data_IF_262193169701
#
_entry.id   IF_262193169701
#
_cell.length_a   1.000
_cell.length_b   1.000
_cell.length_c   1.000
_cell.angle_alpha   90.00
_cell.angle_beta   90.00
_cell.angle_gamma   90.00
#
_symmetry.space_group_name_H-M   'P 1'
#
loop_
_entity.id
_entity.type
_entity.pdbx_description
1 polymer ?
#
# COMPACT_ATOMS: atom_id res chain seq x y z
N UNK A 1 14.43 27.50 27.33
CA UNK A 1 13.16 27.79 27.12
C UNK A 1 12.85 26.82 25.60
N UNK A 2 11.44 25.92 25.75
CA UNK A 2 11.10 25.34 24.27
C UNK A 2 11.04 26.30 23.21
N UNK A 3 11.54 26.09 22.04
CA UNK A 3 11.08 26.86 20.79
C UNK A 3 9.31 27.20 21.06
N UNK A 4 9.24 28.61 20.74
CA UNK A 4 8.13 29.10 20.08
C UNK A 4 7.36 28.93 19.25
N UNK A 5 7.85 28.29 18.40
CA UNK A 5 7.26 27.82 17.08
C UNK A 5 6.77 26.67 16.84
N UNK A 6 6.90 25.39 18.13
CA UNK A 6 6.51 24.14 17.91
C UNK A 6 5.13 24.10 18.66
N UNK A 7 3.96 24.55 17.52
CA UNK A 7 2.61 23.84 17.48
C UNK A 7 2.52 22.67 17.85
N UNK A 8 1.88 22.74 19.05
CA UNK A 8 2.01 20.99 19.81
C UNK A 8 0.62 20.60 18.55
N UNK A 9 0.45 19.28 18.36
CA UNK A 9 -0.38 18.64 17.78
C UNK A 9 -1.44 18.21 18.82
N UNK A 10 -2.63 19.07 18.36
CA UNK A 10 -3.96 18.90 19.26
C UNK A 10 -4.70 17.71 18.21
N UNK A 11 -6.13 17.94 19.42
CA UNK A 11 -7.10 16.89 18.59
C UNK A 11 -7.79 16.82 17.02
N UNK A 12 -7.28 18.07 16.67
CA UNK A 12 -7.93 18.52 14.91
C UNK A 12 -7.08 17.99 14.11
N UNK A 13 -5.72 18.02 14.25
CA UNK A 13 -4.76 17.27 13.80
C UNK A 13 -4.63 15.76 13.51
N UNK A 14 -4.81 15.30 14.92
CA UNK A 14 -5.39 13.57 14.78
C UNK A 14 -6.38 13.39 14.00
N UNK A 15 -7.53 14.26 14.29
CA UNK A 15 -8.73 13.67 13.41
C UNK A 15 -8.60 14.31 11.86
N UNK A 16 -7.94 14.99 11.17
CA UNK A 16 -7.17 14.77 10.08
C UNK A 16 -6.85 13.82 9.36
N UNK A 17 -5.77 13.47 10.09
CA UNK A 17 -4.80 12.06 10.11
C UNK A 17 -5.99 10.77 10.03
N UNK A 18 -6.99 10.74 10.83
CA UNK A 18 -7.94 10.07 10.61
C UNK A 18 -8.71 9.96 9.62
N UNK A 19 -9.30 11.19 9.02
CA UNK A 19 -9.93 11.77 7.75
C UNK A 19 -8.62 11.22 6.58
N UNK A 20 -7.91 11.48 6.64
CA UNK A 20 -6.82 11.32 5.45
C UNK A 20 -6.23 9.42 5.72
N UNK A 21 -6.18 8.70 6.81
CA UNK A 21 -5.63 7.25 6.97
C UNK A 21 -7.25 6.54 6.37
N UNK A 22 -8.16 7.30 6.67
CA UNK A 22 -9.74 6.33 6.07
C UNK A 22 -9.63 6.23 4.78
N UNK A 23 -9.27 6.97 4.03
CA UNK A 23 -8.58 6.83 2.26
C UNK A 23 -7.63 5.96 2.20
N UNK A 24 -6.67 5.37 2.87
CA UNK A 24 -5.56 4.19 2.88
C UNK A 24 -6.35 2.84 3.34
N UNK A 25 -7.30 3.09 4.03
CA UNK A 25 -8.06 2.05 4.74
C UNK A 25 -8.93 1.65 3.64
N UNK A 26 -10.02 2.97 2.79
CA UNK A 26 -10.58 2.32 1.57
C UNK A 26 -9.79 1.66 0.53
N UNK A 27 -8.13 2.62 0.05
CA UNK A 27 -7.55 1.90 -0.95
C UNK A 27 -7.39 0.42 -0.38
N UNK A 28 -6.69 0.46 0.52
CA UNK A 28 -6.51 -1.46 0.93
C UNK A 28 -7.87 -2.08 0.86
N UNK A 29 -8.82 -1.99 1.47
CA UNK A 29 -9.93 -2.76 1.36
C UNK A 29 -10.09 -2.75 -0.01
N UNK A 30 -10.71 -2.05 -0.84
CA UNK A 30 -10.97 -1.74 -2.40
C UNK A 30 -9.71 -3.15 -3.13
N UNK A 31 -8.37 -2.99 -3.04
CA UNK A 31 -8.03 -4.00 -3.38
C UNK A 31 -7.92 -5.45 -2.95
N UNK A 32 -8.11 -5.47 -2.00
CA UNK A 32 -8.34 -6.97 -1.18
C UNK A 32 -9.28 -7.55 -1.81
N UNK A 33 -10.57 -6.72 -1.35
CA UNK A 33 -11.94 -6.96 -1.97
C UNK A 33 -11.81 -7.19 -3.41
N UNK A 34 -11.58 -7.09 -4.11
CA UNK A 34 -11.29 -6.68 -6.04
C UNK A 34 -10.88 -8.53 -5.96
N UNK A 35 -9.88 -8.64 -5.10
CA UNK A 35 -9.18 -10.17 -4.83
C UNK A 35 -9.87 -10.90 -4.27
N UNK A 36 -10.61 -10.67 -3.38
CA UNK A 36 -11.78 -11.56 -2.82
C UNK A 36 -12.65 -12.27 -4.00
N UNK A 37 -13.32 -10.93 -4.67
CA UNK A 37 -14.38 -11.31 -5.78
C UNK A 37 -14.06 -11.60 -6.92
N UNK A 38 -12.70 -11.69 -7.54
CA UNK A 38 -12.49 -12.16 -9.04
C UNK A 38 -12.47 -13.96 -9.36
N UNK A 39 -13.19 -14.82 -8.22
CA UNK A 39 -13.17 -15.89 -8.87
C UNK A 39 -15.06 -16.20 -8.72
N UNK A 40 -15.16 -15.34 -7.74
CA UNK A 40 -16.74 -15.23 -7.64
C UNK A 40 -17.48 -14.54 -9.24
N UNK A 41 -16.56 -13.65 -9.55
CA UNK A 41 -17.16 -12.71 -10.85
C UNK A 41 -16.86 -13.74 -11.92
N UNK A 42 -15.82 -13.78 -12.08
CA UNK A 42 -15.26 -15.21 -12.86
C UNK A 42 -16.56 -16.28 -13.14
N UNK A 43 -17.25 -16.69 -12.32
CA UNK A 43 -18.24 -17.55 -12.27
C UNK A 43 -19.82 -17.16 -13.01
N UNK A 44 -19.60 -15.87 -11.92
CA UNK A 44 -21.10 -15.32 -12.46
C UNK A 44 -21.22 -14.32 -13.68
N UNK A 45 -20.39 -14.36 -14.20
CA UNK A 45 -20.22 -13.30 -15.66
C UNK A 45 -19.84 -13.99 -16.64
N UNK A 46 -18.94 -15.29 -16.35
CA UNK A 46 -18.63 -16.13 -17.45
C UNK A 46 -17.02 -15.57 -17.96
N UNK A 47 -16.24 -14.63 -17.28
CA UNK A 47 -15.16 -14.25 -17.53
C UNK A 47 -14.19 -14.91 -18.06
N UNK A 48 -13.43 -14.43 -19.39
CA UNK A 48 -12.40 -15.09 -19.71
C UNK A 48 -11.43 -14.91 -18.59
N UNK A 49 -10.12 -15.20 -18.68
CA UNK A 49 -8.86 -15.29 -18.17
C UNK A 49 -8.32 -13.64 -18.10
N UNK A 50 -8.54 -13.10 -19.70
CA UNK A 50 -8.20 -11.88 -19.62
C UNK A 50 -9.05 -11.03 -19.32
N UNK A 51 -10.14 -10.42 -18.89
CA UNK A 51 -11.09 -9.85 -18.10
C UNK A 51 -10.80 -10.02 -17.01
N UNK A 52 -10.34 -11.39 -16.60
CA UNK A 52 -10.06 -10.92 -14.82
C UNK A 52 -8.44 -10.71 -14.35
N UNK A 53 -7.85 -10.90 -15.69
CA UNK A 53 -6.58 -9.83 -15.29
C UNK A 53 -6.51 -8.09 -15.67
N UNK A 54 -7.99 -8.15 -16.41
CA UNK A 54 -7.85 -6.58 -16.46
C UNK A 54 -8.95 -6.13 -15.08
N UNK A 55 -9.97 -6.87 -14.62
CA UNK A 55 -10.30 -6.99 -13.12
C UNK A 55 -8.64 -6.67 -12.21
N UNK A 56 -7.83 -7.60 -12.02
CA UNK A 56 -7.18 -8.09 -11.47
C UNK A 56 -5.90 -6.45 -11.57
N UNK A 57 -5.66 -6.11 -12.32
CA UNK A 57 -4.84 -4.85 -12.86
C UNK A 57 -5.13 -3.81 -12.43
N UNK A 58 -6.21 -3.94 -13.52
CA UNK A 58 -6.70 -2.44 -13.68
C UNK A 58 -6.85 -1.34 -12.44
N UNK A 59 -7.47 -1.52 -10.93
CA UNK A 59 -7.27 -1.29 -10.04
C UNK A 59 -5.92 -0.38 -9.62
N UNK A 60 -4.59 -1.57 -9.70
CA UNK A 60 -3.37 -1.08 -9.42
C UNK A 60 -2.76 -0.03 -11.00
N UNK A 61 -3.35 -0.45 -12.10
CA UNK A 61 -2.69 0.64 -12.97
C UNK A 61 -3.23 2.24 -12.71
N UNK A 62 -4.58 2.05 -12.38
CA UNK A 62 -5.59 3.50 -12.43
C UNK A 62 -5.05 4.13 -11.08
N UNK A 63 -5.10 3.30 -9.97
CA UNK A 63 -3.85 3.78 -8.97
C UNK A 63 -2.85 4.46 -9.35
N UNK A 64 -1.38 4.11 -10.07
CA UNK A 64 -0.77 4.54 -10.72
C UNK A 64 -1.23 5.76 -11.52
N UNK A 65 -2.14 5.60 -12.11
CA UNK A 65 -2.85 6.89 -13.09
C UNK A 65 -3.24 8.40 -12.12
N UNK A 66 -4.12 7.90 -11.49
CA UNK A 66 -4.54 8.58 -10.54
C UNK A 66 -3.81 9.23 -10.14
N UNK A 67 -2.38 8.63 -9.29
CA UNK A 67 -1.17 9.27 -8.72
C UNK A 67 -0.26 10.30 -9.14
N UNK A 68 -0.13 9.84 -10.46
CA UNK A 68 0.79 10.87 -11.48
C UNK A 68 -0.34 12.17 -11.54
N UNK A 69 -2.11 11.94 -11.86
CA UNK A 69 -2.17 13.10 -11.77
C UNK A 69 -2.69 14.11 -10.79
N UNK A 70 -2.65 13.38 -10.29
CA UNK A 70 -4.09 13.69 -8.66
C UNK A 70 -3.33 15.23 -8.03
N UNK A 71 -1.72 15.06 -7.85
CA UNK A 71 -1.12 16.34 -7.72
C UNK A 71 -1.08 17.49 -7.96
N UNK A 72 -1.47 17.85 -9.43
CA UNK A 72 -1.84 18.55 -10.76
C UNK A 72 -3.01 19.00 -10.28
N UNK A 73 -3.91 18.15 -10.07
CA UNK A 73 -5.12 18.37 -10.47
C UNK A 73 -5.67 19.03 -8.88
N UNK A 74 -5.02 18.41 -8.04
CA UNK A 74 -5.17 19.09 -6.42
C UNK A 74 -4.78 20.74 -6.27
N UNK A 75 -3.42 21.06 -6.77
CA UNK A 75 -3.22 22.28 -7.06
C UNK A 75 -4.10 23.23 -7.76
N UNK A 76 -4.62 22.44 -8.66
CA UNK A 76 -5.47 23.70 -10.16
C UNK A 76 -7.16 24.09 -9.20
N UNK A 77 -7.96 22.74 -8.62
CA UNK A 77 -9.19 22.68 -7.83
C UNK A 77 -9.07 23.32 -6.41
N UNK A 78 -7.93 23.23 -5.62
CA UNK A 78 -7.79 23.82 -4.20
C UNK A 78 -7.38 22.12 -3.83
N UNK A 79 -6.35 21.87 -2.83
CA UNK A 79 -6.37 20.58 -2.12
C UNK A 79 -7.11 20.52 -1.30
N UNK A 80 -8.16 20.88 -0.41
CA UNK A 80 -8.95 20.63 0.30
C UNK A 80 -10.18 20.36 -0.38
N UNK A 81 -10.32 20.63 -1.16
CA UNK A 81 -11.73 20.35 -2.45
C UNK A 81 -11.51 19.33 -2.68
N UNK A 82 -10.20 19.03 -3.26
CA UNK A 82 -9.44 17.38 -3.97
C UNK A 82 -9.61 16.58 -2.93
N UNK A 83 -9.09 16.57 -2.18
CA UNK A 83 -9.52 15.62 -1.12
C UNK A 83 -10.70 15.22 -0.55
N UNK A 84 -11.87 16.35 -0.98
CA UNK A 84 -13.11 15.73 -0.63
C UNK A 84 -13.83 15.06 -1.68
N UNK A 85 -13.13 15.37 -2.99
CA UNK A 85 -14.08 14.90 -4.08
C UNK A 85 -13.65 13.65 -4.81
N UNK A 86 -12.19 13.14 -4.29
CA UNK A 86 -11.57 12.05 -4.51
C UNK A 86 -12.18 10.55 -3.89
N UNK A 87 -12.50 10.95 -2.80
CA UNK A 87 -12.96 10.04 -1.54
C UNK A 87 -14.82 10.23 -1.91
N UNK A 88 -15.29 11.13 -2.57
CA UNK A 88 -16.79 10.83 -3.12
C UNK A 88 -17.35 10.02 -4.52
N UNK A 89 -16.10 10.64 -5.36
CA UNK A 89 -15.43 9.49 -6.60
C UNK A 89 -15.59 8.33 -6.64
N UNK A 90 -14.52 7.77 -5.16
CA UNK A 90 -15.03 6.39 -4.71
C UNK A 90 -15.75 5.90 -4.06
N UNK A 91 -16.46 6.60 -3.14
CA UNK A 91 -18.24 5.90 -3.08
C UNK A 91 -18.84 5.63 -4.15
N UNK A 92 -19.22 6.93 -4.88
CA UNK A 92 -19.89 6.42 -6.43
C UNK A 92 -19.71 5.08 -7.38
N UNK A 93 -18.46 5.12 -7.24
CA UNK A 93 -17.60 4.05 -7.84
C UNK A 93 -17.77 2.68 -7.51
N UNK A 94 -17.51 2.75 -5.40
CA UNK A 94 -18.11 1.29 -4.81
C UNK A 94 -19.07 1.22 -4.93
N UNK A 95 -20.25 2.30 -5.18
CA UNK A 95 -22.00 1.45 -5.21
C UNK A 95 -22.17 1.06 -6.53
N UNK A 96 -21.48 1.11 -7.90
CA UNK A 96 -21.22 1.28 -8.59
C UNK A 96 -20.90 -0.68 -8.77
N UNK A 97 -19.81 -0.72 -8.38
CA UNK A 97 -18.94 -2.22 -8.38
C UNK A 97 -19.69 -3.32 -7.46
N UNK A 98 -20.74 -2.43 -6.44
CA UNK A 98 -21.32 -3.54 -5.60
C UNK A 98 -23.37 -3.62 -5.72
N UNK A 99 -23.54 -2.79 -6.92
CA UNK A 99 -24.61 -2.83 -7.86
C UNK A 99 -24.27 -3.17 -9.32
N UNK A 100 -23.25 -3.73 -9.57
CA UNK A 100 -22.85 -4.09 -11.09
C UNK A 100 -23.37 -5.21 -11.51
N UNK A 101 -24.60 -4.79 -12.67
CA UNK A 101 -25.32 -5.55 -13.51
C UNK A 101 -24.85 -6.43 -14.51
N UNK A 102 -23.06 -6.72 -14.61
CA UNK A 102 -22.22 -7.02 -15.78
C UNK A 102 -20.69 -6.42 -15.72
N UNK A 103 -19.92 -7.31 -16.23
CA UNK A 103 -18.80 -6.68 -16.26
C UNK A 103 -18.11 -5.38 -17.07
N UNK A 104 -18.58 -5.01 -17.90
CA UNK A 104 -18.73 -3.78 -18.30
C UNK A 104 -18.42 -2.69 -17.05
N UNK A 105 -19.81 -2.55 -16.49
CA UNK A 105 -20.18 -1.89 -14.88
C UNK A 105 -19.21 -2.35 -14.11
N UNK A 106 -18.65 -3.24 -13.92
CA UNK A 106 -17.87 -3.90 -12.99
C UNK A 106 -16.59 -3.10 -12.98
N UNK A 107 -15.82 -3.58 -14.52
CA UNK A 107 -14.60 -3.00 -15.04
C UNK A 107 -13.89 -1.31 -14.58
N UNK A 108 -15.40 -0.87 -14.86
CA UNK A 108 -15.43 0.65 -15.26
C UNK A 108 -15.76 1.41 -14.02
N UNK A 109 -16.23 0.71 -12.60
CA UNK A 109 -16.35 0.83 -11.32
C UNK A 109 -14.86 0.50 -10.87
N UNK A 110 -14.22 -0.75 -10.80
CA UNK A 110 -12.97 -0.93 -10.49
C UNK A 110 -12.05 0.54 -11.18
N UNK A 111 -12.26 0.53 -12.06
CA UNK A 111 -11.49 1.47 -12.86
C UNK A 111 -11.73 3.07 -11.95
N UNK A 112 -12.58 3.63 -12.09
CA UNK A 112 -12.83 4.87 -11.27
C UNK A 112 -12.29 4.56 -10.18
N UNK A 113 -12.38 3.65 -8.97
CA UNK A 113 -12.08 3.66 -7.46
C UNK A 113 -10.46 3.78 -8.38
N UNK A 114 -9.97 3.36 -8.82
CA UNK A 114 -8.45 3.37 -9.17
C UNK A 114 -8.07 4.52 -9.21
N UNK A 115 -8.65 5.35 -10.07
CA UNK A 115 -8.61 6.79 -10.23
C UNK A 115 -7.89 7.93 -8.95
N UNK A 116 -9.25 7.26 -8.23
CA UNK A 116 -9.85 8.28 -6.76
C UNK A 116 -8.72 7.85 -5.93
N UNK A 117 -8.45 6.38 -5.42
CA UNK A 117 -7.79 6.23 -4.67
C UNK A 117 -6.27 6.48 -5.35
N UNK A 118 -5.86 6.48 -6.18
CA UNK A 118 -4.54 7.16 -6.78
C UNK A 118 -4.51 8.48 -6.57
N UNK A 119 -5.20 9.21 -7.11
CA UNK A 119 -5.22 10.84 -6.58
C UNK A 119 -5.40 11.06 -5.28
N UNK A 120 -6.46 10.22 -4.47
CA UNK A 120 -6.03 10.96 -2.96
C UNK A 120 -5.06 10.55 -2.30
N UNK A 121 -4.06 9.82 -2.65
CA UNK A 121 -2.78 9.20 -1.62
C UNK A 121 -1.89 10.67 -1.79
N UNK A 122 -1.55 11.30 -2.97
CA UNK A 122 -1.01 12.70 -2.97
C UNK A 122 -1.56 13.68 -2.12
N UNK A 123 -2.65 13.36 -2.42
CA UNK A 123 -3.67 14.89 -2.37
C UNK A 123 -3.62 14.83 -0.79
N UNK A 124 -4.10 13.83 0.14
CA UNK A 124 -4.15 13.71 1.85
C UNK A 124 -3.02 13.85 2.28
N UNK A 125 -1.46 13.45 1.78
CA UNK A 125 -0.51 13.79 1.97
C UNK A 125 0.23 15.00 1.60
N UNK A 126 -0.44 16.14 0.95
CA UNK A 126 -0.23 17.23 0.62
C UNK A 126 -0.88 17.64 2.06
N UNK A 127 -2.45 17.76 1.91
CA UNK A 127 -3.00 18.33 2.85
C UNK A 127 -2.65 18.27 4.52
N UNK A 128 -2.34 16.76 4.63
CA UNK A 128 -1.59 16.99 6.26
C UNK A 128 -0.09 17.39 6.59
N UNK A 129 0.44 17.40 5.28
CA UNK A 129 1.74 18.36 5.54
C UNK A 129 1.89 19.49 5.92
N UNK A 130 0.83 20.41 5.02
CA UNK A 130 0.69 21.92 5.24
C UNK A 130 -0.06 21.99 6.10
N UNK A 131 -1.04 21.21 6.55
CA UNK A 131 -1.89 21.69 8.12
C UNK A 131 -1.05 21.06 9.44
N UNK A 132 -0.23 20.30 9.22
CA UNK A 132 0.41 19.83 10.66
C UNK A 132 1.28 20.99 10.90
N UNK A 133 1.62 20.74 12.20
CA UNK A 133 2.92 22.01 12.76
C UNK A 133 4.19 21.47 11.87
N UNK A 134 5.07 22.31 12.21
CA UNK A 134 6.37 21.64 11.71
C UNK A 134 6.77 20.56 12.86
N UNK A 135 7.44 19.54 12.05
CA UNK A 135 8.43 18.90 12.72
C UNK A 135 7.18 17.22 13.07
N UNK A 136 5.97 17.52 12.69
CA UNK A 136 4.77 16.45 12.87
C UNK A 136 4.41 15.58 11.92
N UNK A 137 4.46 16.31 10.45
CA UNK A 137 4.10 15.60 9.79
C UNK A 137 4.31 14.47 9.08
N UNK A 138 5.95 14.07 9.70
CA UNK A 138 6.20 12.46 9.66
C UNK A 138 5.24 11.54 10.36
N UNK A 139 4.77 12.11 11.91
CA UNK A 139 3.52 11.00 12.46
C UNK A 139 2.43 10.88 11.93
N UNK A 140 1.82 11.84 11.28
CA UNK A 140 0.54 12.19 10.70
C UNK A 140 0.74 11.25 9.72
N UNK A 141 1.54 11.39 8.92
CA UNK A 141 1.52 10.54 7.59
C UNK A 141 2.10 8.93 8.07
N UNK A 142 2.86 8.61 8.93
CA UNK A 142 2.88 7.44 9.69
C UNK A 142 1.84 6.71 9.92
N UNK A 143 0.42 7.41 10.58
CA UNK A 143 -0.42 7.32 11.13
C UNK A 143 -1.74 6.30 9.77
N UNK A 144 -1.88 6.91 8.60
CA UNK A 144 -2.17 6.47 7.80
C UNK A 144 -1.99 5.20 6.94
N UNK A 145 -0.46 5.18 7.04
CA UNK A 145 -0.04 3.00 6.94
C UNK A 145 -0.43 2.66 8.55
N UNK A 146 -0.97 2.90 9.32
CA UNK A 146 -1.51 2.01 10.00
C UNK A 146 -2.87 2.04 9.86
N UNK A 147 -3.45 2.83 8.99
CA UNK A 147 -4.93 2.50 8.61
C UNK A 147 -5.13 1.74 7.46
N UNK A 148 -4.41 1.44 6.46
CA UNK A 148 -3.60 1.15 5.57
C UNK A 148 -3.89 -0.44 5.85
N UNK A 149 -3.47 -0.73 7.13
CA UNK A 149 -3.06 -1.99 7.51
C UNK A 149 -4.87 -2.59 7.69
N UNK A 150 -5.25 -1.78 8.85
CA UNK A 150 -6.38 -1.72 9.36
C UNK A 150 -7.60 -2.65 8.38
N UNK A 151 -7.39 -1.40 7.13
CA UNK A 151 -7.93 -1.72 5.78
C UNK A 151 -7.80 -3.33 5.25
N UNK A 152 -6.37 -3.93 5.49
CA UNK A 152 -6.57 -5.14 4.89
C UNK A 152 -6.92 -5.86 5.34
N UNK A 153 -6.85 -6.11 7.05
CA UNK A 153 -7.31 -6.58 8.05
C UNK A 153 -9.18 -6.78 8.20
N UNK A 154 -9.44 -5.59 8.00
CA UNK A 154 -10.75 -5.29 7.79
C UNK A 154 -11.09 -5.92 6.11
N UNK A 155 -10.80 -5.92 5.02
CA UNK A 155 -11.59 -6.36 4.04
C UNK A 155 -11.20 -7.86 4.31
N UNK A 156 -10.11 -8.76 4.76
CA UNK A 156 -10.22 -10.05 4.81
C UNK A 156 -11.04 -10.64 6.24
N UNK A 157 -11.03 -9.72 7.04
CA UNK A 157 -12.24 -10.41 8.39
C UNK A 157 -13.97 -10.41 7.04
N UNK A 158 -14.15 -9.35 6.65
CA UNK A 158 -15.21 -9.06 5.16
C UNK A 158 -15.43 -10.31 4.57
N UNK A 159 -14.29 -10.25 4.37
CA UNK A 159 -14.41 -11.39 3.58
C UNK A 159 -14.58 -13.26 3.80
N UNK A 160 -14.03 -13.41 4.73
CA UNK A 160 -14.35 -14.56 5.61
C UNK A 160 -15.76 -14.39 6.37
N UNK A 161 -16.30 -13.38 7.19
CA UNK A 161 -17.50 -13.26 7.32
C UNK A 161 -18.72 -13.52 6.46
N UNK A 162 -18.79 -13.29 5.34
CA UNK A 162 -19.65 -12.90 4.34
C UNK A 162 -19.50 -14.22 3.32
N UNK A 163 -18.05 -14.71 3.20
CA UNK A 163 -17.61 -16.05 2.30
C UNK A 163 -18.93 -16.75 2.15
N UNK A 164 -20.27 -17.17 2.52
CA UNK A 164 -21.27 -18.06 2.66
C UNK A 164 -22.28 -17.42 1.46
N UNK A 165 -22.35 -16.16 1.33
CA UNK A 165 -22.95 -15.50 0.56
C UNK A 165 -22.84 -15.35 -0.65
N UNK A 166 -21.51 -15.86 -1.12
CA UNK A 166 -21.19 -15.59 -2.82
C UNK A 166 -21.13 -14.54 -3.04
N UNK A 167 -21.12 -14.24 -4.46
CA UNK A 167 -21.85 -12.81 -4.88
C UNK A 167 -21.86 -11.89 -4.14
N UNK A 168 -23.47 -11.99 -3.76
CA UNK A 168 -24.11 -11.45 -2.54
C UNK A 168 -22.80 -10.66 -1.91
N UNK A 169 -22.22 -11.82 -1.00
CA UNK A 169 -21.00 -11.31 0.00
C UNK A 169 -20.65 -10.19 -0.40
N UNK A 170 -19.57 -10.09 -1.74
CA UNK A 170 -18.64 -9.41 -2.44
C UNK A 170 -19.28 -7.70 -2.59
N UNK A 171 -20.92 -8.06 -2.95
CA UNK A 171 -21.41 -6.68 -3.26
C UNK A 171 -21.60 -5.79 -1.52
N UNK A 172 -22.08 -7.00 -0.43
CA UNK A 172 -22.13 -6.44 0.74
C UNK A 172 -20.80 -5.74 0.73
N UNK A 173 -19.41 -6.05 0.91
CA UNK A 173 -18.25 -5.50 1.28
C UNK A 173 -18.16 -4.36 0.08
N UNK A 174 -18.10 -3.73 -0.77
CA UNK A 174 -18.15 -2.76 -1.71
C UNK A 174 -19.24 -2.13 -0.93
N UNK A 175 -20.60 -2.22 -0.90
CA UNK A 175 -21.66 -1.33 -0.45
C UNK A 175 -20.91 -0.52 1.00
N UNK A 176 -20.50 -1.58 2.21
CA UNK A 176 -19.86 -0.96 3.06
C UNK A 176 -18.78 0.26 2.63
N UNK A 177 -17.95 -0.40 1.79
CA UNK A 177 -16.84 0.61 1.61
C UNK A 177 -17.07 1.96 1.00
N UNK A 178 -18.77 1.72 0.27
CA UNK A 178 -18.85 2.81 -0.16
C UNK A 178 -19.92 3.91 1.16
N UNK A 179 -20.40 3.06 2.01
CA UNK A 179 -21.18 3.89 3.76
C UNK A 179 -19.62 4.70 4.10
N UNK A 180 -18.44 3.94 4.14
CA UNK A 180 -17.30 4.19 5.16
C UNK A 180 -17.11 5.64 3.82
N UNK A 181 -17.00 5.78 2.83
CA UNK A 181 -16.29 6.33 2.13
C UNK A 181 -16.88 7.61 1.86
N UNK A 182 -18.41 7.52 2.31
CA UNK A 182 -19.62 8.64 2.55
C UNK A 182 -19.29 9.19 3.87
N UNK A 183 -19.43 8.53 4.53
CA UNK A 183 -18.71 9.16 6.14
C UNK A 183 -17.66 10.02 6.24
N UNK A 184 -16.49 9.59 5.37
CA UNK A 184 -15.30 10.31 5.37
C UNK A 184 -15.60 11.14 4.27
N UNK A 185 -16.11 11.46 3.35
CA UNK A 185 -16.56 12.65 2.38
C UNK A 185 -17.31 13.66 3.47
N UNK A 186 -18.69 13.19 4.23
CA UNK A 186 -19.45 13.97 5.08
C UNK A 186 -18.09 14.42 5.98
N UNK A 187 -17.23 13.75 6.64
CA UNK A 187 -16.29 14.26 7.39
C UNK A 187 -15.36 15.29 7.43
N UNK A 188 -14.88 14.94 5.77
CA UNK A 188 -13.75 15.82 5.43
C UNK A 188 -14.48 17.15 4.95
N UNK A 189 -15.38 17.39 4.49
CA UNK A 189 -16.65 18.44 3.66
C UNK A 189 -17.09 19.13 4.88
N UNK A 190 -17.73 18.25 6.26
CA UNK A 190 -18.78 19.51 6.72
C UNK A 190 -17.89 19.57 8.30
N UNK A 191 -17.06 19.44 8.05
CA UNK A 191 -16.44 19.40 10.21
C UNK A 191 -15.68 20.21 9.94
N UNK A 192 -15.78 21.63 10.81
CA UNK A 192 -15.36 23.01 10.64
C UNK A 192 -14.14 23.13 10.97
N UNK A 193 -13.58 22.42 12.32
CA UNK A 193 -11.98 22.34 12.05
C UNK A 193 -11.04 22.48 11.01
N UNK A 194 -11.32 21.49 10.56
CA UNK A 194 -10.42 21.56 9.08
C UNK A 194 -10.27 22.67 8.20
N UNK A 195 -11.49 23.91 8.08
CA UNK A 195 -11.17 24.34 7.67
C UNK A 195 -10.50 26.02 8.42
N UNK A 196 -10.71 25.96 9.84
CA UNK A 196 -9.60 26.30 11.07
C UNK A 196 -8.27 26.02 10.53
N UNK A 197 -7.85 24.68 10.26
CA UNK A 197 -6.64 23.82 10.23
C UNK A 197 -5.83 24.87 8.99
N UNK A 198 -6.82 25.08 7.83
CA UNK A 198 -6.80 25.20 6.96
C UNK A 198 -6.05 26.74 6.41
N UNK A 199 -6.74 27.83 7.79
CA UNK A 199 -6.58 29.14 7.74
C UNK A 199 -5.49 28.93 8.46
N UNK A 200 -5.11 28.23 9.32
CA UNK A 200 -3.61 28.35 10.45
C UNK A 200 -2.77 28.05 9.46
N UNK A 201 -2.97 27.14 8.45
CA UNK A 201 -1.50 26.85 7.54
C UNK A 201 -1.38 27.98 6.72
N UNK A 202 -2.59 28.95 6.10
CA UNK A 202 -2.00 29.91 5.15
C UNK A 202 -1.89 30.93 5.65
N UNK A 203 -2.04 31.51 7.41
CA UNK A 203 -1.35 32.11 7.56
C UNK A 203 0.23 32.22 8.38
N UNK A 204 0.19 30.76 9.03
CA UNK A 204 1.53 30.26 9.51
C UNK A 204 2.88 30.30 7.95
N UNK A 205 2.20 30.23 6.34
CA UNK A 205 2.85 30.17 5.31
C UNK A 205 3.33 31.56 5.09
N UNK A 206 2.20 32.63 5.20
CA UNK A 206 2.07 34.33 4.68
C UNK A 206 2.97 34.52 5.77
N UNK A 207 3.44 33.93 7.23
CA UNK A 207 4.10 34.89 8.51
C UNK A 207 5.55 34.41 7.92
N UNK A 208 5.98 32.98 7.35
CA UNK A 208 7.03 32.91 7.41
C UNK A 208 8.22 33.00 6.13
N UNK A 209 7.07 33.44 4.97
CA UNK A 209 7.97 33.89 3.53
C UNK A 209 8.23 32.71 2.96
N UNK A 210 8.06 31.64 3.38
CA UNK A 210 8.41 30.26 3.57
C UNK A 210 7.55 30.05 2.37
N UNK A 211 8.44 29.82 1.25
CA UNK A 211 7.30 28.61 0.06
C UNK A 211 7.28 27.40 0.56
N UNK A 212 6.82 26.76 1.67
CA UNK A 212 7.39 25.78 2.28
C UNK A 212 7.58 24.59 1.74
N UNK A 213 7.93 24.13 0.53
CA UNK A 213 8.40 22.96 0.02
C UNK A 213 8.99 23.23 -1.41
N UNK A 214 9.78 23.99 -1.88
CA UNK A 214 10.81 23.84 -2.89
C UNK A 214 11.47 22.32 -3.19
N UNK A 215 10.48 20.93 -3.26
CA UNK A 215 10.84 19.72 -3.39
C UNK A 215 12.02 19.83 -4.64
N UNK A 216 13.21 19.03 -4.35
CA UNK A 216 14.33 18.82 -5.12
C UNK A 216 13.46 18.22 -6.72
N UNK A 217 13.40 19.10 -7.65
CA UNK A 217 12.57 18.21 -8.89
C UNK A 217 13.18 16.77 -9.33
N UNK A 218 12.74 15.97 -9.88
CA UNK A 218 13.50 14.75 -9.70
C UNK A 218 14.51 14.77 -11.48
N UNK A 219 14.47 15.88 -11.95
CA UNK A 219 15.44 15.99 -12.85
C UNK A 219 17.03 16.26 -12.54
N UNK A 220 16.92 16.72 -11.10
CA UNK A 220 18.61 17.08 -10.40
C UNK A 220 18.82 16.17 -9.71
N UNK A 221 17.68 15.39 -9.11
CA UNK A 221 18.25 14.16 -8.23
C UNK A 221 18.77 12.93 -9.82
N UNK A 222 18.46 12.88 -10.63
CA UNK A 222 18.70 12.13 -11.74
C UNK A 222 20.21 12.37 -12.07
N UNK A 223 20.58 13.63 -12.08
CA UNK A 223 21.59 14.33 -12.65
C UNK A 223 23.28 13.63 -11.76
N UNK A 224 22.79 13.77 -10.75
CA UNK A 224 23.66 13.78 -9.51
C UNK A 224 24.13 12.29 -9.30
N UNK A 225 25.15 11.35 -9.41
CA UNK A 225 25.40 10.32 -9.79
C UNK A 225 25.39 9.75 -8.80
N UNK A 226 25.45 10.27 -7.48
CA UNK A 226 25.49 9.38 -5.81
C UNK A 226 24.54 9.50 -5.64
N UNK A 227 22.99 10.36 -5.92
CA UNK A 227 21.69 10.05 -5.84
C UNK A 227 21.43 8.91 -7.27
N UNK A 228 21.91 9.21 -8.17
CA UNK A 228 21.17 8.33 -9.20
C UNK A 228 21.00 6.54 -9.13
N UNK A 229 22.58 6.41 -8.24
CA UNK A 229 22.69 4.57 -7.75
C UNK A 229 21.83 4.18 -6.67
N UNK A 230 21.30 5.55 -5.94
CA UNK A 230 20.12 5.03 -4.83
C UNK A 230 18.70 4.80 -5.19
N UNK A 231 18.29 5.93 -6.48
CA UNK A 231 17.61 5.90 -6.19
C UNK A 231 17.41 4.13 -7.25
N UNK A 232 18.08 3.89 -8.30
CA UNK A 232 17.85 3.04 -9.25
C UNK A 232 17.84 1.49 -7.96
N UNK A 233 18.90 1.33 -6.78
CA UNK A 233 18.25 0.21 -6.16
C UNK A 233 17.09 0.05 -5.12
N UNK A 234 16.91 0.96 -4.86
CA UNK A 234 15.36 1.20 -3.90
C UNK A 234 14.33 1.36 -4.69
N UNK A 235 14.35 1.53 -6.14
CA UNK A 235 13.19 1.48 -7.16
C UNK A 235 13.17 0.25 -7.44
N UNK A 236 14.38 -0.32 -7.89
CA UNK A 236 14.47 -1.42 -8.25
C UNK A 236 13.98 -2.54 -7.32
N UNK A 237 14.37 -2.21 -6.17
CA UNK A 237 13.91 -3.40 -4.53
C UNK A 237 12.64 -3.44 -4.74
N UNK A 238 12.03 -2.03 -4.64
CA UNK A 238 10.42 -2.09 -4.76
C UNK A 238 9.66 -2.54 -5.76
N UNK A 239 9.91 -2.03 -6.75
CA UNK A 239 9.51 -2.90 -8.13
C UNK A 239 9.36 -4.68 -7.88
N UNK A 240 10.25 -5.47 -7.71
CA UNK A 240 10.36 -6.66 -7.63
C UNK A 240 9.78 -7.24 -6.42
N UNK A 241 9.60 -6.49 -5.06
CA UNK A 241 9.03 -6.32 -4.12
C UNK A 241 7.69 -6.22 -4.25
N UNK A 242 7.16 -5.23 -4.72
CA UNK A 242 5.84 -4.69 -5.43
C UNK A 242 4.85 -6.03 -6.66
N UNK A 243 6.06 -6.87 -7.24
CA UNK A 243 5.73 -7.69 -8.16
C UNK A 243 5.06 -8.77 -7.03
N UNK A 244 5.74 -9.63 -6.39
CA UNK A 244 4.84 -10.19 -5.31
C UNK A 244 4.33 -10.13 -4.53
N UNK A 245 4.49 -8.82 -3.68
CA UNK A 245 3.11 -8.12 -3.46
C UNK A 245 1.92 -8.23 -3.72
N UNK A 246 1.68 -6.99 -4.82
CA UNK A 246 0.51 -7.46 -5.38
C UNK A 246 0.31 -8.56 -5.99
N UNK A 247 0.89 -9.42 -6.61
CA UNK A 247 0.21 -11.09 -6.80
C UNK A 247 -0.60 -11.45 -5.48
N UNK A 248 0.05 -11.49 -4.45
CA UNK A 248 -0.45 -12.21 -3.32
C UNK A 248 -1.71 -10.82 -2.71
N UNK A 249 -1.82 -9.82 -3.08
CA UNK A 249 -2.79 -9.00 -2.51
C UNK A 249 -4.09 -8.91 -3.19
N UNK A 250 -3.65 -9.30 -4.86
CA UNK A 250 -5.01 -8.91 -6.09
C UNK A 250 -5.69 -10.82 -5.76
N UNK A 251 -4.56 -11.42 -6.15
CA UNK A 251 -5.01 -13.02 -7.14
C UNK A 251 -4.68 -13.97 -5.69
N UNK A 252 -4.55 -14.08 -4.22
CA UNK A 252 -4.36 -14.74 -3.25
C UNK A 252 -5.53 -15.73 -3.35
N UNK A 253 -6.62 -15.08 -3.07
CA UNK A 253 -8.38 -15.68 -3.28
C UNK A 253 -8.52 -16.94 -4.67
N UNK A 254 -8.11 -15.93 -5.42
CA UNK A 254 -8.44 -16.53 -6.59
C UNK A 254 -7.74 -18.00 -6.59
N UNK A 255 -6.44 -18.01 -6.58
CA UNK A 255 -5.81 -19.04 -6.82
C UNK A 255 -5.76 -19.95 -6.01
N UNK A 256 -6.05 -19.97 -4.39
CA UNK A 256 -6.58 -20.92 -3.31
C UNK A 256 -8.11 -21.52 -4.41
N UNK A 257 -8.92 -20.60 -4.52
CA UNK A 257 -10.19 -21.26 -5.12
C UNK A 257 -9.76 -22.16 -6.61
N UNK A 258 -9.20 -21.59 -7.39
CA UNK A 258 -8.62 -21.80 -8.87
C UNK A 258 -7.82 -22.79 -9.14
N UNK A 259 -6.53 -23.11 -8.46
CA UNK A 259 -5.31 -23.90 -8.32
C UNK A 259 -5.45 -25.11 -7.09
N UNK A 260 -5.74 -23.93 -6.13
CA UNK A 260 -5.82 -25.23 -4.98
C UNK A 260 -7.10 -26.41 -4.92
N UNK A 261 -8.07 -25.70 -5.55
CA UNK A 261 -9.34 -26.27 -5.65
C UNK A 261 -10.18 -26.30 -4.68
N UNK A 262 -10.11 -25.09 -3.69
CA UNK A 262 -10.93 -25.34 -2.47
C UNK A 262 -11.95 -24.31 -2.64
N UNK A 263 -13.26 -24.22 -1.36
CA UNK A 263 -14.13 -23.47 -1.59
C UNK A 263 -13.52 -21.81 -0.93
N UNK A 264 -14.50 -20.96 -1.94
CA UNK A 264 -14.07 -19.35 -1.32
C UNK A 264 -14.28 -19.50 0.35
N UNK A 265 -14.95 -20.03 1.30
CA UNK A 265 -14.89 -20.02 2.74
C UNK A 265 -13.69 -20.47 2.99
N UNK A 266 -13.12 -21.62 2.64
CA UNK A 266 -12.11 -21.88 2.99
C UNK A 266 -10.97 -21.01 2.77
N UNK A 267 -10.78 -20.74 1.13
CA UNK A 267 -10.02 -19.16 1.30
C UNK A 267 -9.68 -17.84 1.62
N UNK A 268 -10.93 -17.56 1.81
CA UNK A 268 -10.84 -16.23 2.78
C UNK A 268 -11.25 -16.73 4.15
N UNK A 269 -11.04 -17.81 4.68
CA UNK A 269 -10.58 -18.05 6.21
C UNK A 269 -9.28 -18.01 6.10
N UNK A 270 -8.81 -18.94 5.63
CA UNK A 270 -7.01 -18.88 5.65
C UNK A 270 -6.55 -17.64 4.81
N UNK A 271 -7.25 -16.93 4.21
CA UNK A 271 -6.24 -15.52 4.12
C UNK A 271 -6.37 -14.81 5.18
N UNK A 272 -7.68 -14.68 5.88
CA UNK A 272 -7.68 -13.70 7.06
C UNK A 272 -7.19 -14.46 8.57
N UNK A 273 -6.56 -15.48 8.79
CA UNK A 273 -6.04 -16.50 9.66
C UNK A 273 -4.70 -16.21 9.76
N UNK A 274 -4.20 -15.81 8.25
CA UNK A 274 -2.81 -15.82 7.75
C UNK A 274 -2.53 -14.05 7.73
N UNK A 275 -3.37 -13.28 7.69
CA UNK A 275 -3.03 -11.76 7.64
C UNK A 275 -2.94 -11.60 8.88
N UNK A 276 -3.73 -11.92 9.97
CA UNK A 276 -3.63 -11.78 11.25
C UNK A 276 -1.90 -11.78 11.95
N UNK A 277 -1.55 -12.68 11.51
CA UNK A 277 -0.11 -13.26 11.31
C UNK A 277 0.88 -12.46 10.76
N UNK A 278 0.93 -11.58 9.78
CA UNK A 278 1.28 -10.27 9.38
C UNK A 278 1.22 -9.36 9.88
N UNK A 279 -0.42 -9.13 10.45
CA UNK A 279 -0.46 -7.95 11.66
C UNK A 279 0.75 -7.92 12.77
N UNK A 280 1.03 -9.14 13.25
CA UNK A 280 1.65 -9.23 14.90
C UNK A 280 3.10 -9.06 13.94
N UNK A 281 3.27 -9.73 12.93
CA UNK A 281 4.54 -9.55 12.45
C UNK A 281 5.45 -7.73 12.11
N UNK A 282 4.17 -6.99 11.66
CA UNK A 282 4.57 -5.45 11.52
C UNK A 282 4.30 -4.59 12.82
N UNK A 283 3.74 -5.45 13.81
CA UNK A 283 3.92 -4.79 15.34
C UNK A 283 5.63 -5.20 15.77
N UNK A 284 5.75 -6.02 15.41
CA UNK A 284 7.16 -6.87 15.92
C UNK A 284 8.40 -5.49 15.00
N UNK A 285 7.98 -5.61 13.77
CA UNK A 285 8.65 -5.34 12.73
C UNK A 285 8.83 -3.03 13.07
N UNK A 286 7.98 -2.87 13.52
CA UNK A 286 7.71 -1.16 14.12
C UNK A 286 8.47 -0.90 15.37
N UNK A 287 9.49 -2.23 16.12
CA UNK A 287 9.97 -2.10 17.71
C UNK A 287 11.75 -2.11 17.65
N UNK A 288 11.39 -3.20 16.09
CA UNK A 288 12.99 -3.39 15.59
C UNK A 288 13.92 -2.79 14.80
N UNK A 289 12.77 -1.98 13.86
CA UNK A 289 12.89 -0.91 13.02
C UNK A 289 14.19 -0.16 12.93
N UNK A 290 14.71 0.73 13.99
CA UNK A 290 15.32 1.22 14.41
C UNK A 290 16.79 0.67 15.39
N UNK A 291 16.76 -0.87 15.04
CA UNK A 291 17.73 -1.47 15.69
C UNK A 291 18.63 -1.88 14.98
N UNK A 292 19.61 -2.33 16.00
CA UNK A 292 20.58 -3.59 14.73
C UNK A 292 20.02 -4.56 14.21
N UNK A 293 19.23 -5.22 14.70
CA UNK A 293 18.55 -6.91 14.70
C UNK A 293 17.84 -6.38 13.30
N UNK A 294 17.57 -5.16 12.90
CA UNK A 294 16.44 -4.86 11.59
C UNK A 294 17.37 -5.61 10.13
N UNK A 295 18.76 -5.32 10.12
CA UNK A 295 19.07 -6.39 9.02
C UNK A 295 19.07 -7.66 8.94
N UNK A 296 19.20 -8.30 10.32
CA UNK A 296 19.14 -9.83 10.53
C UNK A 296 17.89 -10.56 10.07
N UNK A 297 16.75 -9.22 10.76
CA UNK A 297 15.15 -10.01 10.64
C UNK A 297 14.88 -9.65 8.78
N UNK A 298 15.47 -8.67 8.66
CA UNK A 298 15.44 -8.72 6.85
C UNK A 298 16.13 -9.70 6.34
N UNK A 299 17.40 -10.22 6.42
CA UNK A 299 18.07 -11.53 5.70
C UNK A 299 17.25 -12.83 6.00
N UNK A 300 16.61 -12.69 7.88
CA UNK A 300 15.86 -14.01 7.82
C UNK A 300 14.46 -14.33 7.02
N UNK A 301 14.11 -12.78 7.24
CA UNK A 301 12.50 -12.47 6.07
C UNK A 301 12.58 -12.97 4.57
N UNK A 302 13.66 -12.67 3.99
CA UNK A 302 14.16 -12.83 2.47
C UNK A 302 14.18 -14.15 2.45
N UNK A 303 14.50 -15.32 3.46
CA UNK A 303 14.52 -16.55 3.57
C UNK A 303 13.53 -16.79 3.56
N UNK A 304 12.54 -16.47 4.62
CA UNK A 304 11.53 -17.05 4.66
C UNK A 304 10.35 -16.74 3.55
N UNK A 305 10.54 -15.47 3.14
CA UNK A 305 9.92 -15.05 1.58
C UNK A 305 9.96 -15.80 0.72
N UNK A 306 10.89 -16.04 -0.11
CA UNK A 306 11.63 -16.22 -1.11
C UNK A 306 11.10 -18.49 -1.08
N UNK A 307 11.30 -18.68 0.23
CA UNK A 307 11.12 -20.01 0.79
C UNK A 307 9.49 -20.47 0.29
N UNK A 308 8.88 -19.67 0.80
CA UNK A 308 7.01 -19.77 0.71
C UNK A 308 6.60 -19.83 -0.68
N UNK A 309 7.55 -18.54 -2.08
CA UNK A 309 7.21 -19.40 -3.21
C UNK A 309 8.00 -20.18 -3.89
N UNK A 310 8.67 -20.58 -3.55
CA UNK A 310 9.23 -22.13 -3.90
C UNK A 310 8.39 -22.81 -3.88
N UNK A 311 8.13 -23.01 -2.32
CA UNK A 311 7.70 -23.97 -2.08
C UNK A 311 5.92 -24.32 -2.20
N UNK A 312 5.43 -23.01 -2.89
CA UNK A 312 4.13 -23.16 -3.83
C UNK A 312 4.46 -23.77 -5.31
N UNK A 313 5.51 -23.08 -5.71
CA UNK A 313 6.10 -23.39 -7.19
C UNK A 313 6.56 -25.09 -7.12
N UNK A 314 6.97 -25.48 -6.24
CA UNK A 314 7.32 -27.38 -5.58
C UNK A 314 6.31 -28.24 -5.86
N UNK A 315 4.71 -27.50 -5.40
CA UNK A 315 4.04 -28.40 -5.35
C UNK A 315 2.60 -27.82 -5.94
N UNK A 316 3.20 -27.27 -7.35
CA UNK A 316 2.23 -26.21 -8.54
C UNK A 316 1.06 -25.51 -7.75
N UNK A 317 0.81 -24.93 -6.82
CA UNK A 317 0.25 -24.75 -6.06
C UNK A 317 -1.05 -26.06 -6.17
N UNK A 318 -1.33 -27.10 -5.97
CA UNK A 318 -2.44 -28.19 -6.05
C UNK A 318 -2.65 -28.69 -4.57
N UNK A 319 -1.03 -28.20 -3.75
CA UNK A 319 -1.27 -29.42 -2.35
C UNK A 319 -1.75 -28.55 -1.57
N UNK A 320 -2.98 -28.22 -1.36
CA UNK A 320 -3.77 -27.16 -0.18
C UNK A 320 -3.09 -27.17 0.70
N UNK A 321 -2.38 -28.08 1.79
CA UNK A 321 -1.89 -27.93 3.17
C UNK A 321 -0.44 -27.32 2.63
N UNK A 322 0.45 -27.32 1.91
CA UNK A 322 1.78 -26.61 1.27
C UNK A 322 0.92 -25.25 0.68
N UNK A 323 0.56 -24.94 0.33
CA UNK A 323 0.12 -23.37 0.31
C UNK A 323 -0.55 -22.96 1.21
N UNK A 324 -0.89 -23.24 2.03
CA UNK A 324 -1.51 -22.76 3.29
C UNK A 324 -0.20 -22.70 4.16
N UNK A 325 0.51 -23.61 4.33
CA UNK A 325 2.32 -23.13 4.91
C UNK A 325 2.87 -22.14 4.52
N UNK A 326 2.86 -22.00 3.11
CA UNK A 326 3.92 -20.90 2.46
C UNK A 326 2.62 -19.75 2.80
N UNK A 327 1.35 -19.80 2.71
CA UNK A 327 0.82 -18.37 3.23
C UNK A 327 1.23 -17.99 4.44
N UNK A 328 1.11 -18.49 5.42
CA UNK A 328 1.86 -18.79 6.92
C UNK A 328 3.30 -17.57 6.82
N UNK A 329 4.06 -19.10 5.94
CA UNK A 329 5.42 -17.76 6.12
C UNK A 329 5.40 -16.79 5.07
N UNK A 330 4.68 -16.74 4.50
CA UNK A 330 4.40 -15.32 3.20
C UNK A 330 4.17 -14.35 4.89
N UNK A 331 3.35 -14.12 5.75
CA UNK A 331 2.84 -13.14 6.29
C UNK A 331 4.10 -13.09 7.53
N UNK A 332 4.68 -14.42 7.74
CA UNK A 332 5.73 -14.17 8.63
C UNK A 332 6.59 -12.75 7.98
N UNK A 333 7.00 -13.30 6.81
CA UNK A 333 8.40 -12.69 6.24
C UNK A 333 8.36 -11.63 5.66
N UNK A 334 6.95 -11.51 5.41
CA UNK A 334 6.11 -9.71 4.33
C UNK A 334 6.96 -8.76 5.25
N UNK A 335 6.81 -8.28 6.56
CA UNK A 335 6.42 -7.58 7.09
C UNK A 335 8.00 -7.11 7.44
N UNK A 336 9.21 -8.23 7.18
CA UNK A 336 10.48 -7.42 6.93
C UNK A 336 11.15 -7.60 5.88
N UNK A 337 10.48 -7.74 4.75
CA UNK A 337 11.38 -7.60 3.76
C UNK A 337 10.36 -6.43 2.47
N UNK A 338 9.21 -5.96 3.33
CA UNK A 338 8.17 -4.99 2.73
C UNK A 338 8.60 -3.49 2.45
N UNK A 339 7.71 -3.37 1.87
CA UNK A 339 7.47 -1.29 1.79
C UNK A 339 7.87 -0.52 3.04
N UNK A 340 7.90 -1.18 4.09
CA UNK A 340 8.24 -0.14 5.46
C UNK A 340 9.75 -0.17 5.20
N UNK A 341 10.63 -1.22 4.93
CA UNK A 341 12.17 -1.37 4.56
C UNK A 341 12.50 -0.08 3.93
N UNK A 342 11.50 -0.27 2.47
CA UNK A 342 11.98 0.78 1.64
C UNK A 342 11.80 2.04 1.74
N UNK A 343 10.49 2.26 2.64
CA UNK A 343 10.53 3.16 2.73
C UNK A 343 11.59 4.10 3.67
N UNK A 344 11.80 3.48 4.94
CA UNK A 344 13.37 3.74 5.63
C UNK A 344 14.27 3.91 4.91
N UNK A 345 14.62 3.33 3.83
CA UNK A 345 15.97 3.14 3.11
C UNK A 345 15.61 4.64 2.59
N UNK A 346 14.82 4.87 1.66
CA UNK A 346 14.70 6.31 0.98
C UNK A 346 14.64 7.35 1.67
N UNK A 347 13.82 7.19 3.27
CA UNK A 347 14.16 8.45 4.02
C UNK A 347 15.31 7.96 4.54
N UNK A 348 16.52 7.59 4.83
CA UNK A 348 18.46 7.23 4.99
C UNK A 348 18.80 8.04 4.30
N UNK A 349 18.58 7.83 2.90
CA UNK A 349 19.54 7.75 2.03
C UNK A 349 19.63 9.45 0.96
N UNK A 350 18.30 9.81 0.94
CA UNK A 350 18.04 10.82 0.51
C UNK A 350 17.87 12.13 1.30
N UNK A 351 18.01 13.06 1.07
CA UNK A 351 17.97 14.65 1.88
C UNK A 351 16.40 14.92 1.72
N UNK A 352 15.78 15.57 3.22
CA UNK A 352 14.23 15.83 3.65
C UNK A 352 13.81 16.25 2.12
N UNK A 353 14.09 17.24 1.77
CA UNK A 353 13.62 18.22 0.24
C UNK A 353 13.51 16.90 -1.06
N UNK A 354 14.18 15.91 -0.93
CA UNK A 354 14.20 14.98 -2.30
C UNK A 354 13.29 13.51 -1.89
N UNK A 355 12.94 12.89 -0.46
CA UNK A 355 12.39 12.45 0.00
C UNK A 355 11.03 11.75 -0.30
N UNK A 356 10.26 12.79 -0.69
CA UNK A 356 8.85 12.60 -1.52
C UNK A 356 9.16 12.25 -2.95
N UNK A 357 9.85 13.38 -3.33
CA UNK A 357 9.96 13.07 -5.17
C UNK A 357 10.45 11.84 -5.48
N UNK A 358 11.56 11.07 -4.77
CA UNK A 358 11.92 9.73 -4.97
C UNK A 358 10.85 8.90 -4.66
N UNK A 359 10.42 9.13 -3.73
CA UNK A 359 9.21 7.55 -3.30
C UNK A 359 8.31 8.03 -4.41
N UNK A 360 7.30 8.71 -4.53
CA UNK A 360 6.12 9.12 -5.77
C UNK A 360 6.98 8.45 -6.87
N UNK A 361 7.86 8.98 -7.71
CA UNK A 361 8.77 8.55 -8.82
C UNK A 361 8.89 7.01 -8.82
N UNK A 362 9.55 6.41 -7.98
CA UNK A 362 9.93 5.14 -7.83
C UNK A 362 8.55 4.55 -7.41
N UNK A 363 7.42 4.34 -6.82
CA UNK A 363 6.45 3.78 -6.66
C UNK A 363 5.41 3.46 -7.42
N UNK A 364 5.24 4.92 -8.32
CA UNK A 364 4.79 5.09 -9.74
C UNK A 364 5.14 3.87 -10.63
N UNK A 365 6.50 3.81 -11.29
CA UNK A 365 7.14 2.92 -11.88
C UNK A 365 6.57 1.56 -11.37
N UNK A 366 6.93 1.01 -9.78
CA UNK A 366 7.03 -0.34 -9.24
C UNK A 366 5.48 -0.58 -10.01
N UNK A 367 4.41 0.44 -9.30
CA UNK A 367 3.05 0.24 -9.62
C UNK A 367 2.61 -0.02 -11.11
N UNK A 368 3.29 0.57 -11.95
CA UNK A 368 2.87 0.61 -13.32
C UNK A 368 3.07 -0.87 -13.62
N UNK A 369 4.02 -0.88 -13.37
CA UNK A 369 4.98 -2.16 -13.89
C UNK A 369 4.02 -4.01 -13.23
N UNK A 370 3.72 -3.35 -11.79
CA UNK A 370 3.26 -4.46 -11.01
C UNK A 370 1.69 -4.49 -11.67
N UNK A 371 1.00 -3.63 -12.21
CA UNK A 371 -0.62 -3.96 -13.51
C UNK A 371 0.01 -4.26 -14.75
N UNK A 372 0.87 -3.80 -14.94
CA UNK A 372 0.99 -4.88 -16.51
C UNK A 372 1.78 -6.35 -16.44
N UNK A 373 1.78 -6.81 -15.20
CA UNK A 373 2.01 -8.19 -14.98
C UNK A 373 0.83 -8.67 -14.25
N UNK A 374 0.01 -8.43 -13.46
CA UNK A 374 -1.10 -8.37 -13.09
C UNK A 374 -1.97 -9.04 -14.22
N UNK A 375 -2.25 -8.20 -15.20
CA UNK A 375 -2.65 -8.52 -16.75
C UNK A 375 -2.50 -9.67 -17.20
N UNK A 376 -0.94 -9.87 -16.95
CA UNK A 376 -1.28 -11.14 -17.64
C UNK A 376 -1.20 -12.73 -16.42
N UNK A 377 -0.93 -12.09 -15.04
CA UNK A 377 -0.68 -13.25 -14.51
C UNK A 377 -1.61 -14.49 -14.26
N UNK A 378 -3.17 -14.33 -14.37
CA UNK A 378 -4.10 -15.11 -14.46
C UNK A 378 -3.77 -15.94 -16.03
N UNK A 379 -3.54 -15.65 -16.67
CA UNK A 379 -2.85 -16.05 -17.92
C UNK A 379 -1.73 -16.94 -17.86
N UNK A 380 -0.37 -16.69 -16.71
CA UNK A 380 0.45 -16.95 -16.66
C UNK A 380 0.18 -18.31 -15.53
N UNK A 381 -1.03 -18.26 -14.52
CA UNK A 381 -0.98 -19.24 -13.85
C UNK A 381 -1.82 -20.24 -14.59
N UNK A 382 -3.13 -19.91 -15.67
CA UNK A 382 -3.61 -21.02 -15.97
C UNK A 382 -2.28 -21.97 -17.07
N UNK A 383 -1.62 -21.01 -17.75
CA UNK A 383 -0.15 -22.07 -18.66
C UNK A 383 0.33 -22.62 -17.85
N UNK A 384 0.75 -22.36 -16.54
CA UNK A 384 1.75 -23.18 -15.36
C UNK A 384 1.66 -22.15 -14.23
N UNK A 385 0.66 -22.80 -13.30
CA UNK A 385 0.95 -22.39 -11.65
C UNK A 385 2.35 -22.38 -11.21
N UNK A 386 2.93 -23.83 -11.58
CA UNK A 386 4.91 -23.84 -10.54
C UNK A 386 5.07 -22.61 -11.27
N UNK A 387 5.54 -22.64 -12.61
CA UNK A 387 5.66 -21.54 -13.59
C UNK A 387 5.71 -19.93 -13.07
N UNK A 388 4.57 -19.70 -13.04
CA UNK A 388 4.57 -18.77 -11.96
C UNK A 388 5.24 -18.54 -10.62
N UNK A 389 4.96 -19.38 -9.84
CA UNK A 389 5.19 -19.37 -8.39
C UNK A 389 7.03 -19.27 -8.46
N UNK A 390 7.93 -19.95 -9.58
CA UNK A 390 9.20 -19.75 -9.69
C UNK A 390 9.39 -18.56 -9.93
N UNK A 391 8.91 -17.81 -10.86
CA UNK A 391 9.25 -16.30 -11.35
C UNK A 391 8.79 -15.66 -10.14
N UNK A 392 7.51 -15.71 -9.59
CA UNK A 392 7.95 -14.97 -7.87
C UNK A 392 8.96 -15.51 -7.02
N UNK A 393 9.40 -16.61 -7.37
CA UNK A 393 10.58 -16.61 -5.91
C UNK A 393 11.86 -16.32 -6.61
N UNK A 394 11.95 -15.78 -7.64
CA UNK A 394 13.35 -15.12 -8.26
C UNK A 394 12.85 -13.67 -8.34
N UNK A 395 11.59 -12.85 -8.26
CA UNK A 395 11.78 -11.80 -8.00
C UNK A 395 11.74 -11.54 -6.23
N UNK A 396 11.32 -12.53 -5.60
CA UNK A 396 11.56 -12.52 -4.29
C UNK A 396 13.30 -12.33 -3.95
N UNK A 397 13.95 -13.17 -4.72
CA UNK A 397 15.56 -13.57 -4.28
C UNK A 397 16.30 -12.34 -5.23
N UNK A 398 15.59 -11.61 -6.25
CA UNK A 398 16.28 -10.15 -6.88
C UNK A 398 16.20 -9.35 -5.21
N UNK A 399 14.68 -9.23 -4.82
CA UNK A 399 14.69 -7.78 -4.09
C UNK A 399 15.46 -8.47 -2.60
N UNK A 400 15.44 -9.15 -1.95
CA UNK A 400 16.60 -9.81 -1.27
C UNK A 400 17.67 -9.40 -1.58
N UNK A 401 18.32 -9.66 -2.85
CA UNK A 401 19.78 -9.38 -3.13
C UNK A 401 19.73 -7.46 -3.29
N UNK A 402 19.29 -7.35 -3.63
CA UNK A 402 18.98 -5.59 -3.71
C UNK A 402 19.09 -4.59 -2.54
N UNK A 403 18.15 -5.04 -1.55
CA UNK A 403 18.23 -4.87 -0.25
C UNK A 403 19.60 -5.45 0.67
N UNK A 404 20.18 -6.61 0.58
CA UNK A 404 21.19 -6.58 1.19
C UNK A 404 22.27 -5.56 0.25
N UNK A 405 22.73 -5.32 -0.95
CA UNK A 405 23.26 -4.03 -1.34
C UNK A 405 23.24 -2.95 -1.12
N UNK A 406 21.82 -2.58 -0.50
CA UNK A 406 21.21 -1.25 -0.41
C UNK A 406 21.76 -1.06 1.16
N UNK A 407 21.68 -2.53 2.22
CA UNK A 407 21.97 -2.31 3.76
C UNK A 407 23.33 -2.08 3.57
N UNK A 408 24.35 -2.39 2.64
CA UNK A 408 25.79 -2.69 2.76
C UNK A 408 26.10 -1.04 2.66
N UNK A 409 25.64 -0.13 1.40
CA UNK A 409 26.02 0.85 1.17
C UNK A 409 25.36 2.02 2.12
N UNK A 410 24.49 1.80 3.31
CA UNK A 410 23.74 2.87 3.82
C UNK A 410 24.80 2.49 5.27
N UNK A 411 25.61 1.34 5.41
CA UNK A 411 26.48 1.40 6.76
C UNK A 411 27.61 1.79 5.96
N UNK A 412 28.09 1.88 4.54
CA UNK A 412 29.42 2.41 4.62
C UNK A 412 29.29 3.73 4.27
N UNK A 413 28.32 4.56 4.64
CA UNK A 413 28.29 6.05 3.73
C UNK A 413 27.94 6.78 5.27
N UNK A 414 27.97 6.30 6.74
CA UNK A 414 28.31 6.69 8.04
C UNK A 414 27.14 7.15 8.23
N UNK A 415 25.77 6.41 7.75
CA UNK A 415 24.75 7.51 8.14
C UNK A 415 24.28 6.81 9.10
N UNK A 416 24.55 6.57 10.32
CA UNK A 416 24.10 6.36 12.07
C UNK A 416 23.62 5.44 12.08
N UNK A 417 24.02 4.00 12.56
CA UNK A 417 23.71 3.56 13.72
C UNK A 417 23.03 4.33 14.87
N UNK A 418 21.82 4.05 15.13
CA UNK A 418 21.16 4.19 16.18
C UNK A 418 22.64 4.20 17.41
N UNK A 419 23.09 5.02 18.17
CA UNK A 419 23.86 5.20 19.69
C UNK A 419 23.49 3.31 19.99
N UNK A 420 23.98 2.77 20.59
CA UNK A 420 23.60 1.53 21.86
C UNK A 420 23.06 2.33 22.86
N UNK A 421 22.10 2.34 23.65
CA UNK A 421 21.10 2.68 24.83
C UNK A 421 22.35 2.60 25.50
N UNK A 422 23.19 3.54 25.90
CA UNK A 422 23.61 3.08 27.22
C UNK A 422 22.93 2.93 28.70
N UNK A 423 23.58 1.42 28.90
CA UNK A 423 23.00 0.81 30.42
C UNK A 423 22.96 2.03 31.60
N UNK A 424 21.78 2.78 31.00
CA UNK A 424 21.59 3.40 32.44
C UNK A 424 20.70 2.74 32.83
N UNK A 425 20.76 1.81 33.49
CA UNK A 425 19.64 1.55 34.75
C UNK A 425 21.00 0.27 35.80
N UNK A 426 21.82 0.82 36.37
CA UNK A 426 22.29 0.51 37.48
C UNK A 426 22.88 2.17 38.63
N UNK A 427 21.93 2.74 39.31
CA UNK A 427 22.09 3.33 40.36
C UNK A 427 20.83 3.38 40.90
#
# INVERSE_FOLDING_TARGET
MPDPTSARLDRRHWLLAVAAGMASLLDSGAIISVGLGLALWKKAFDLDVWTVGVLGSALTLFIAVGALTGGRLADLVGRGRMFSMTILLYAAAAVAVAVAPNATVLVAGVIVIGVAAGADLPTSIAVLSERAPQGAQGRLVAFTHVMWTVGVVLATALGFAVSGLGLTGIRLIFGLLAVLAVATFAFRAFYPPFRDLEADAEARHAAAGVDAAKALPLKELVRERSYLGMIALTALFYLFFTLVANTFGSFKTYFLVTVGGTTQAVATAVSFGTTLIGLVGTVVFTRIADTRWRSRFFAAGVVIFASCQLLIAVTGGVVLPAMIAALVLYNIGFPFVGEALYKIWTQESFPVNARATVQGATMAVARFVAAAFALVTPALIAWSPSGLYYLLTFFALVSGFIGAVIIRRVRGSGVIEPAPLADEVRS
#
